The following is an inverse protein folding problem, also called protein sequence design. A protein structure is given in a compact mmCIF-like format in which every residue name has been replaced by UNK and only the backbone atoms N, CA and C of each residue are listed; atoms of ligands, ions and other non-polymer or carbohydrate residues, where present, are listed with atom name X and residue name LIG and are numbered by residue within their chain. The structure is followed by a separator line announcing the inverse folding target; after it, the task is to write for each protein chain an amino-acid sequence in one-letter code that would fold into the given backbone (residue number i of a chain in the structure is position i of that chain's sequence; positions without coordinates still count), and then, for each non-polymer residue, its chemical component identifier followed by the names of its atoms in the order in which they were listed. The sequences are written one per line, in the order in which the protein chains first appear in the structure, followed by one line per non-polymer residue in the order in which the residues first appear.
data_IF_972929797033
#
_entry.id   IF_972929797033
#
_cell.length_a   1.000
_cell.length_b   1.000
_cell.length_c   1.000
_cell.angle_alpha   90.00
_cell.angle_beta   90.00
_cell.angle_gamma   90.00
#
_symmetry.space_group_name_H-M   'P 1'
#
loop_
_entity.id
_entity.type
_entity.pdbx_description
1 polymer ?
#
# COMPACT_ATOMS: atom_id res chain seq x y z
N UNK A 1 57.50 49.24 -4.37
CA UNK A 1 57.92 48.16 -5.22
C UNK A 1 58.10 46.63 -5.20
N UNK A 2 57.09 45.82 -4.75
CA UNK A 2 57.47 44.10 -5.66
C UNK A 2 55.79 43.74 -5.08
N UNK A 3 54.96 43.15 -6.25
CA UNK A 3 53.85 42.71 -6.58
C UNK A 3 53.93 41.18 -5.33
N UNK A 4 52.62 41.54 -4.63
CA UNK A 4 52.44 40.50 -3.85
C UNK A 4 51.66 38.98 -4.89
N UNK A 5 52.20 38.16 -4.87
CA UNK A 5 51.58 37.26 -5.99
C UNK A 5 50.20 36.61 -5.63
N UNK A 6 49.35 36.58 -6.16
CA UNK A 6 47.80 36.41 -6.11
C UNK A 6 47.75 34.52 -6.46
N UNK A 7 47.92 33.47 -5.39
CA UNK A 7 47.42 32.24 -5.53
C UNK A 7 46.19 32.20 -5.67
N UNK A 8 45.49 32.08 -7.00
CA UNK A 8 43.79 31.53 -6.78
C UNK A 8 43.70 30.13 -6.43
N UNK A 9 43.48 29.92 -5.51
CA UNK A 9 43.33 28.51 -5.04
C UNK A 9 41.67 28.34 -5.74
N UNK A 10 41.30 27.28 -6.88
CA UNK A 10 40.32 27.28 -7.25
C UNK A 10 39.69 25.64 -6.79
N UNK A 11 38.99 26.14 -5.41
CA UNK A 11 38.34 24.96 -4.61
C UNK A 11 36.68 24.78 -5.31
N UNK A 12 37.76 23.17 -6.17
CA UNK A 12 36.50 22.52 -6.65
C UNK A 12 35.65 21.65 -5.86
N UNK A 13 34.50 22.24 -5.64
CA UNK A 13 33.43 21.99 -4.91
C UNK A 13 32.68 20.43 -5.78
N UNK A 14 33.03 19.39 -5.63
CA UNK A 14 32.64 18.51 -5.81
C UNK A 14 31.23 18.32 -5.63
N UNK A 15 30.41 17.98 -6.22
CA UNK A 15 29.07 17.64 -5.62
C UNK A 15 28.68 16.33 -5.44
N UNK A 16 28.79 15.63 -4.39
CA UNK A 16 28.29 14.26 -4.16
C UNK A 16 26.70 14.46 -4.81
N UNK A 17 26.41 14.33 -5.33
CA UNK A 17 25.34 13.61 -5.88
C UNK A 17 25.01 12.49 -5.67
N UNK A 18 24.48 12.45 -4.16
CA UNK A 18 24.05 11.18 -3.71
C UNK A 18 22.19 11.35 -4.10
N UNK A 19 22.20 10.60 -5.17
CA UNK A 19 20.60 10.09 -5.32
C UNK A 19 20.19 8.99 -4.21
N UNK A 20 19.45 9.86 -3.62
CA UNK A 20 18.63 9.18 -2.71
C UNK A 20 17.33 8.18 -3.57
N UNK A 21 17.78 7.42 -3.70
CA UNK A 21 17.14 5.82 -3.95
C UNK A 21 16.21 6.40 -2.91
N UNK A 22 15.20 6.62 -2.74
CA UNK A 22 14.11 6.62 -1.67
C UNK A 22 13.35 5.40 -2.18
N UNK A 23 13.97 4.21 -1.07
CA UNK A 23 13.29 3.10 -1.01
C UNK A 23 12.00 3.36 -0.25
N UNK A 24 11.02 3.49 -1.42
CA UNK A 24 9.69 3.93 -0.67
C UNK A 24 9.06 2.71 0.02
N UNK A 25 9.27 1.71 0.07
CA UNK A 25 8.90 0.35 -0.03
C UNK A 25 9.30 0.22 1.47
N UNK A 26 8.60 -0.59 2.16
CA UNK A 26 9.32 -1.08 3.85
C UNK A 26 9.20 -2.46 4.20
N UNK A 27 10.10 -3.08 5.19
CA UNK A 27 9.61 -4.36 5.66
C UNK A 27 8.49 -4.42 6.79
N UNK A 28 8.55 -5.81 7.23
CA UNK A 28 7.19 -5.71 7.93
C UNK A 28 7.76 -7.19 8.85
N UNK A 29 7.68 -7.33 9.53
CA UNK A 29 7.50 -8.41 10.85
C UNK A 29 7.56 -9.29 9.85
N UNK A 30 7.75 -10.75 10.77
CA UNK A 30 7.42 -11.57 10.08
C UNK A 30 5.84 -12.16 11.29
N UNK A 31 5.51 -12.67 10.56
CA UNK A 31 4.40 -13.46 10.74
C UNK A 31 2.48 -12.86 10.97
N UNK A 32 2.71 -11.62 10.01
CA UNK A 32 1.75 -10.53 9.50
C UNK A 32 0.86 -11.11 8.74
N UNK A 33 -0.40 -10.88 9.18
CA UNK A 33 -1.47 -11.57 8.51
C UNK A 33 -2.71 -10.92 8.22
N UNK A 34 -2.95 -10.68 6.42
CA UNK A 34 -3.78 -9.72 6.67
C UNK A 34 -4.88 -10.48 5.89
N UNK A 35 -6.44 -10.02 6.71
CA UNK A 35 -7.89 -11.21 5.97
C UNK A 35 -8.55 -10.13 5.79
N UNK A 36 -9.56 -10.97 5.21
CA UNK A 36 -11.40 -10.68 5.01
C UNK A 36 -11.48 -11.07 5.86
N UNK A 37 -12.95 -10.86 7.15
CA UNK A 37 -13.37 -11.35 7.82
C UNK A 37 -15.09 -11.90 7.31
N UNK A 38 -15.46 -10.80 6.37
CA UNK A 38 -16.72 -11.34 6.07
C UNK A 38 -16.72 -10.42 4.64
N UNK A 39 -17.06 -10.86 3.67
CA UNK A 39 -18.05 -12.30 3.46
C UNK A 39 -16.87 -13.23 3.25
N UNK A 40 -17.20 -14.39 3.80
CA UNK A 40 -16.09 -15.39 3.43
C UNK A 40 -16.56 -16.29 1.85
N UNK A 41 -15.08 -16.65 2.18
CA UNK A 41 -15.25 -17.22 0.15
C UNK A 41 -16.14 -17.99 -0.23
N UNK A 42 -16.98 -17.75 -1.28
CA UNK A 42 -18.29 -18.38 -1.70
C UNK A 42 -19.32 -17.97 -1.39
N UNK A 43 -19.34 -16.87 -0.43
CA UNK A 43 -20.44 -16.21 -0.06
C UNK A 43 -21.46 -15.76 -1.30
N UNK A 44 -22.79 -15.98 -1.10
CA UNK A 44 -23.68 -14.95 -1.81
C UNK A 44 -24.24 -14.47 -1.21
N UNK A 45 -23.96 -12.57 -2.09
CA UNK A 45 -24.71 -10.93 -1.45
C UNK A 45 -25.20 -11.01 -2.35
N UNK A 46 -26.29 -9.71 -1.50
CA UNK A 46 -26.84 -8.66 -1.66
C UNK A 46 -25.82 -7.89 -2.89
N UNK A 47 -26.35 -7.07 -3.74
CA UNK A 47 -25.42 -6.10 -4.58
C UNK A 47 -25.20 -4.81 -3.56
N UNK A 48 -25.60 -4.60 -2.58
CA UNK A 48 -24.84 -3.35 -1.59
C UNK A 48 -24.61 -4.12 -0.75
N UNK A 49 -23.23 -4.31 0.23
CA UNK A 49 -22.73 -5.71 1.26
C UNK A 49 -21.71 -5.03 1.49
N UNK A 50 -21.40 -5.18 3.23
CA UNK A 50 -20.29 -4.99 4.03
C UNK A 50 -19.20 -6.09 3.93
N UNK A 51 -18.31 -5.51 3.51
CA UNK A 51 -16.61 -6.31 3.64
C UNK A 51 -15.94 -5.68 5.27
N UNK A 52 -15.82 -6.61 5.88
CA UNK A 52 -14.65 -6.57 7.30
C UNK A 52 -13.60 -7.45 6.87
N UNK A 53 -12.17 -6.42 7.12
CA UNK A 53 -11.54 -6.87 7.49
C UNK A 53 -10.68 -6.82 8.80
N UNK A 54 -9.28 -7.40 8.52
CA UNK A 54 -7.85 -7.02 9.64
C UNK A 54 -6.68 -7.60 9.35
N UNK A 55 -5.99 -7.20 10.55
CA UNK A 55 -4.62 -7.08 10.00
C UNK A 55 -3.90 -7.85 11.97
N UNK A 56 -3.34 -8.75 11.93
CA UNK A 56 -2.92 -9.09 12.82
C UNK A 56 -1.08 -9.41 12.71
N UNK A 57 -0.41 -8.98 13.88
CA UNK A 57 1.44 -8.70 13.69
C UNK A 57 1.80 -7.60 13.07
N UNK A 58 0.82 -6.59 13.04
CA UNK A 58 1.10 -5.12 12.41
C UNK A 58 0.17 -4.06 13.20
N UNK A 59 0.09 -2.83 13.37
CA UNK A 59 -1.00 -1.78 13.39
C UNK A 59 -1.58 -1.30 12.11
N UNK A 60 -2.27 -0.63 12.27
CA UNK A 60 -3.05 0.32 11.50
C UNK A 60 -2.72 1.71 11.74
N UNK A 61 -2.24 2.43 10.77
CA UNK A 61 -2.19 3.93 10.76
C UNK A 61 -2.69 4.50 9.36
N UNK A 62 -2.94 5.82 9.71
CA UNK A 62 -3.38 6.62 8.67
C UNK A 62 -2.31 6.95 7.84
N UNK A 63 -2.68 7.38 6.32
CA UNK A 63 -1.49 7.31 4.87
C UNK A 63 -0.95 8.37 5.46
N UNK A 64 0.24 9.15 5.03
CA UNK A 64 0.73 10.06 5.62
C UNK A 64 1.34 10.20 7.18
N UNK A 65 0.82 9.28 7.71
CA UNK A 65 1.49 9.09 8.87
C UNK A 65 2.49 7.82 9.12
N UNK A 66 3.96 8.15 8.58
CA UNK A 66 5.01 7.22 8.98
C UNK A 66 5.14 6.82 10.54
N UNK A 67 4.61 5.61 10.78
CA UNK A 67 4.81 4.91 11.93
C UNK A 67 5.31 3.44 11.54
N UNK A 68 6.12 3.18 12.62
CA UNK A 68 6.79 1.82 12.76
C UNK A 68 6.02 1.08 12.83
N UNK A 69 6.21 -0.15 11.97
CA UNK A 69 5.20 -1.46 12.12
C UNK A 69 3.55 -1.00 11.92
N UNK A 70 3.49 -0.16 10.96
CA UNK A 70 1.89 0.01 10.81
C UNK A 70 2.07 0.16 8.66
N UNK A 71 0.32 -0.35 8.71
CA UNK A 71 0.25 -0.24 7.52
C UNK A 71 -1.62 0.42 7.44
N UNK A 72 -2.03 0.75 5.88
CA UNK A 72 -3.34 0.61 5.82
C UNK A 72 -3.93 -0.09 5.05
N UNK A 73 -5.10 -0.65 4.51
CA UNK A 73 -5.76 -1.60 3.61
C UNK A 73 -5.67 -0.68 2.41
N UNK A 74 -5.79 -1.78 1.70
CA UNK A 74 -6.55 -1.57 -0.02
C UNK A 74 -7.16 -2.87 -0.32
N UNK A 75 -8.31 -2.81 -1.01
CA UNK A 75 -9.32 -3.68 -1.09
C UNK A 75 -9.31 -3.48 -2.86
N UNK A 76 -8.92 -4.95 -3.33
CA UNK A 76 -8.52 -5.05 -4.69
C UNK A 76 -9.85 -6.33 -4.95
N UNK A 77 -10.50 -5.28 -6.38
CA UNK A 77 -12.29 -5.49 -6.89
C UNK A 77 -11.80 -6.18 -7.85
N UNK A 78 -11.93 -7.96 -8.33
CA UNK A 78 -11.44 -7.94 -9.84
C UNK A 78 -10.36 -7.92 -10.56
N UNK A 79 -9.26 -7.80 -9.54
CA UNK A 79 -8.02 -7.67 -10.31
C UNK A 79 -7.33 -9.10 -10.18
N UNK A 80 -6.85 -8.87 -11.96
CA UNK A 80 -6.37 -10.21 -12.41
C UNK A 80 -4.55 -9.79 -12.45
N UNK A 81 -4.94 -9.36 -12.73
CA UNK A 81 -2.88 -8.50 -12.86
C UNK A 81 -2.99 -7.68 -11.81
N UNK A 82 -1.77 -7.70 -10.41
CA UNK A 82 -1.71 -7.08 -9.91
C UNK A 82 -0.90 -5.66 -10.37
N UNK A 83 -1.34 -4.52 -9.78
CA UNK A 83 -0.84 -3.01 -9.94
C UNK A 83 1.09 -3.45 -9.55
N UNK A 84 1.74 -2.15 -10.29
CA UNK A 84 3.13 -2.12 -9.71
C UNK A 84 3.15 -1.95 -8.48
N UNK A 85 3.42 -3.03 -7.99
CA UNK A 85 3.79 -2.91 -6.20
C UNK A 85 5.19 -2.34 -5.73
N UNK A 86 6.00 -1.79 -6.56
CA UNK A 86 6.96 -0.81 -5.98
C UNK A 86 6.92 0.63 -5.97
N UNK A 87 5.43 0.91 -6.34
CA UNK A 87 5.31 2.10 -6.27
C UNK A 87 3.35 2.68 -5.52
N UNK A 88 3.13 3.75 -5.17
CA UNK A 88 2.22 4.07 -4.92
C UNK A 88 0.92 3.15 -5.36
N UNK A 89 -0.10 3.12 -4.54
CA UNK A 89 -1.07 2.12 -5.50
C UNK A 89 -2.11 3.26 -5.96
N UNK A 90 -2.49 3.11 -7.34
CA UNK A 90 -3.01 4.32 -7.89
C UNK A 90 -5.16 4.10 -7.86
N UNK A 91 -5.55 5.09 -7.29
CA UNK A 91 -6.69 5.00 -6.57
C UNK A 91 -7.52 4.51 -8.16
N UNK A 92 -8.26 3.25 -8.06
CA UNK A 92 -8.71 3.14 -9.86
C UNK A 92 -10.51 2.51 -9.08
N UNK A 93 -11.22 2.08 -9.93
CA UNK A 93 -12.33 1.34 -9.77
C UNK A 93 -12.07 0.16 -8.85
N UNK A 94 -11.11 -0.54 -9.30
CA UNK A 94 -10.58 -1.76 -8.79
C UNK A 94 -9.86 -1.72 -7.49
N UNK A 95 -9.35 -0.63 -6.69
CA UNK A 95 -8.57 -0.48 -5.74
C UNK A 95 -8.94 0.30 -5.15
N UNK A 96 -9.60 0.09 -3.78
CA UNK A 96 -10.72 0.99 -3.06
C UNK A 96 -9.58 1.00 -1.57
N UNK A 97 -9.28 2.22 -1.21
CA UNK A 97 -8.38 3.03 -0.32
C UNK A 97 -9.03 2.95 1.02
N UNK A 98 -8.38 2.68 2.18
CA UNK A 98 -7.97 2.49 3.00
C UNK A 98 -7.77 3.87 4.07
N UNK A 99 -6.65 4.81 4.17
CA UNK A 99 -5.91 5.25 4.10
C UNK A 99 -6.18 5.94 5.57
N UNK A 100 -7.55 5.70 5.84
CA UNK A 100 -8.15 6.78 7.46
C UNK A 100 -8.04 5.32 8.24
N UNK A 101 -7.36 4.27 7.72
CA UNK A 101 -7.70 3.16 8.96
C UNK A 101 -8.67 2.58 9.07
N UNK A 102 -9.50 2.37 8.00
CA UNK A 102 -10.66 1.20 8.40
C UNK A 102 -10.86 -0.22 8.59
N UNK A 103 -11.15 -0.66 8.82
CA UNK A 103 -11.50 -2.41 9.04
C UNK A 103 -12.75 -2.11 8.76
N UNK A 104 -13.78 -1.87 7.93
CA UNK A 104 -14.95 -2.10 7.16
C UNK A 104 -15.10 -1.17 6.27
N UNK A 105 -15.64 -1.51 4.85
CA UNK A 105 -16.55 -0.85 4.37
C UNK A 105 -17.96 -1.51 3.39
N UNK A 106 -18.88 -0.69 3.30
CA UNK A 106 -20.00 -0.92 2.14
C UNK A 106 -19.64 -0.83 0.90
N UNK A 107 -19.21 -1.56 -0.14
CA UNK A 107 -19.70 -1.84 -1.44
C UNK A 107 -20.83 -2.16 -1.90
N UNK A 108 -20.82 -2.03 -3.30
CA UNK A 108 -21.58 -2.17 -4.54
C UNK A 108 -21.17 -2.34 -5.79
N UNK A 109 -21.73 -4.12 -5.97
CA UNK A 109 -21.32 -4.57 -7.44
C UNK A 109 -22.37 -5.03 -8.17
N UNK A 110 -22.23 -5.15 -9.39
CA UNK A 110 -23.26 -5.58 -9.83
C UNK A 110 -23.41 -7.36 -10.02
N UNK A 111 -24.80 -7.76 -10.45
CA UNK A 111 -24.92 -9.50 -10.28
C UNK A 111 -23.62 -9.80 -10.62
N UNK A 112 -23.02 -11.14 -10.23
CA UNK A 112 -22.42 -12.29 -10.84
C UNK A 112 -21.18 -12.25 -10.04
N UNK A 113 -20.15 -13.30 -10.51
CA UNK A 113 -19.54 -13.43 -9.72
C UNK A 113 -17.65 -12.55 -9.75
N UNK A 114 -17.36 -12.07 -8.52
CA UNK A 114 -16.72 -11.09 -7.99
C UNK A 114 -15.06 -11.93 -6.97
N UNK A 115 -14.04 -11.13 -7.32
CA UNK A 115 -13.13 -11.61 -6.41
C UNK A 115 -12.64 -10.31 -5.46
N UNK A 116 -12.52 -10.56 -4.31
CA UNK A 116 -11.93 -9.76 -3.21
C UNK A 116 -10.77 -10.12 -2.87
N UNK A 117 -10.08 -8.83 -2.79
CA UNK A 117 -8.74 -9.55 -2.06
C UNK A 117 -8.02 -8.16 -1.75
N UNK A 118 -7.46 -7.86 -0.18
CA UNK A 118 -6.80 -6.92 0.48
C UNK A 118 -5.28 -7.38 0.12
N UNK A 119 -4.63 -6.08 -0.13
CA UNK A 119 -3.26 -5.49 -0.13
C UNK A 119 -2.65 -4.23 0.80
N UNK A 120 -2.12 -4.89 1.73
CA UNK A 120 -1.76 -3.15 2.61
C UNK A 120 -0.66 -2.40 1.97
N UNK A 121 -0.46 -0.92 2.30
CA UNK A 121 0.35 -0.07 2.07
C UNK A 121 1.29 0.35 3.11
N UNK A 122 2.12 0.60 2.84
CA UNK A 122 2.43 1.54 3.92
C UNK A 122 2.21 3.29 3.87
N UNK A 123 3.05 3.80 4.54
CA UNK A 123 2.38 5.49 5.19
C UNK A 123 2.31 6.11 3.53
N UNK A 124 3.04 6.02 2.45
CA UNK A 124 2.89 6.23 1.31
C UNK A 124 2.23 5.72 -0.04
N UNK A 125 1.29 4.80 0.68
CA UNK A 125 0.57 3.88 -0.17
C UNK A 125 1.72 2.74 -1.00
N UNK A 126 2.69 2.28 -0.56
CA UNK A 126 3.48 1.84 -1.48
C UNK A 126 3.03 0.39 -1.07
N UNK A 127 3.23 -1.12 -1.49
CA UNK A 127 3.38 -2.56 -0.99
C UNK A 127 4.66 -2.64 -0.39
N UNK A 128 4.77 -3.38 1.10
CA UNK A 128 5.81 -3.70 1.53
C UNK A 128 6.68 -4.55 0.42
N UNK A 129 7.98 -4.71 1.04
CA UNK A 129 8.86 -5.07 -0.19
C UNK A 129 8.11 -6.64 -0.06
N UNK A 130 8.12 -7.29 0.84
CA UNK A 130 7.13 -8.81 0.56
C UNK A 130 5.54 -8.63 1.29
N UNK A 131 5.15 -8.64 0.20
CA UNK A 131 3.44 -7.51 -0.48
C UNK A 131 2.66 -8.80 0.76
N UNK A 132 2.34 -7.89 1.15
CA UNK A 132 1.05 -8.37 2.63
C UNK A 132 -0.27 -8.04 2.07
N UNK A 133 -0.41 -9.43 1.83
CA UNK A 133 -2.07 -9.98 0.94
C UNK A 133 -3.01 -10.74 1.69
N UNK A 134 -4.01 -10.24 1.70
CA UNK A 134 -4.96 -11.68 2.17
C UNK A 134 -5.20 -12.94 1.11
N UNK A 135 -6.09 -13.98 1.81
CA UNK A 135 -6.25 -14.81 0.84
C UNK A 135 -7.34 -14.33 -0.03
N UNK A 136 -7.85 -13.80 -1.57
CA UNK A 136 -8.39 -14.26 -2.48
C UNK A 136 -9.59 -14.99 -2.47
N UNK A 137 -10.61 -14.36 -2.23
CA UNK A 137 -11.82 -14.82 -1.79
C UNK A 137 -13.08 -14.56 -2.83
N UNK A 138 -13.78 -15.14 -3.64
CA UNK A 138 -14.99 -15.12 -4.52
C UNK A 138 -16.42 -15.07 -3.97
N UNK A 139 -16.92 -13.75 -4.21
CA UNK A 139 -18.37 -13.79 -3.57
C UNK A 139 -19.24 -13.78 -4.52
N UNK A 140 -20.70 -14.13 -4.69
CA UNK A 140 -21.16 -14.33 -5.93
C UNK A 140 -22.56 -13.07 -5.41
N UNK A 141 -22.92 -12.18 -6.44
CA UNK A 141 -23.50 -11.03 -6.24
C UNK A 141 -25.01 -11.70 -6.71
N UNK A 142 -26.01 -11.01 -6.10
CA UNK A 142 -27.47 -11.85 -6.78
C UNK A 142 -27.62 -10.38 -8.14
#
# INVERSE_FOLDING_TARGET
MLKISLFFIMFMISSNTFALKQELASSAPSGVNVYIISPVDGATVSPTFTVRFGLSGMGIAPAGIDRVNTAHHHLLIDTKVLPDLTKPLQATDKVRHFGGGQTETQITLKPGKHTLQLLLGNYAHVPHDQPLMSKKITVIVK
#
